data_IF_778873777854
#
_entry.id   IF_778873777854
#
_cell.length_a   1.000
_cell.length_b   1.000
_cell.length_c   1.000
_cell.angle_alpha   90.00
_cell.angle_beta   90.00
_cell.angle_gamma   90.00
#
_symmetry.space_group_name_H-M   'P 1'
#
loop_
_entity.id
_entity.type
_entity.pdbx_description
1 polymer ?
#
# COMPACT_ATOMS: atom_id res chain seq x y z
N UNK A 1 -7.04 -23.28 -24.14
CA UNK A 1 -5.87 -22.64 -24.31
C UNK A 1 -5.25 -22.08 -23.65
N UNK A 2 -4.14 -21.83 -22.60
CA UNK A 2 -3.55 -21.35 -21.43
C UNK A 2 -3.54 -19.85 -22.10
N UNK A 3 -4.19 -18.54 -21.48
CA UNK A 3 -3.88 -17.59 -21.82
C UNK A 3 -2.61 -17.05 -21.35
N UNK A 4 -1.82 -17.43 -21.57
CA UNK A 4 -0.24 -16.90 -21.57
C UNK A 4 -0.10 -15.48 -21.60
N UNK A 5 -0.43 -14.26 -20.73
CA UNK A 5 -0.45 -13.03 -21.00
C UNK A 5 0.71 -12.53 -21.22
N UNK A 6 1.54 -12.19 -22.58
CA UNK A 6 2.22 -11.55 -22.46
C UNK A 6 3.11 -10.64 -21.94
N UNK A 7 2.47 -9.84 -21.09
CA UNK A 7 2.52 -8.90 -20.58
C UNK A 7 2.74 -9.51 -18.53
N UNK A 8 1.56 -10.39 -18.45
CA UNK A 8 2.17 -10.94 -16.56
C UNK A 8 2.03 -12.24 -17.16
N UNK A 9 3.00 -13.57 -17.75
CA UNK A 9 3.33 -14.66 -17.72
C UNK A 9 2.59 -15.25 -16.53
N UNK A 10 1.93 -16.58 -16.86
CA UNK A 10 1.30 -17.36 -15.72
C UNK A 10 2.50 -18.04 -14.99
N UNK A 11 4.00 -18.26 -15.18
CA UNK A 11 5.13 -18.92 -14.55
C UNK A 11 5.52 -17.86 -13.10
N UNK A 12 4.76 -16.49 -13.53
CA UNK A 12 4.83 -15.94 -12.26
C UNK A 12 4.12 -15.89 -11.19
N UNK A 13 3.10 -16.85 -11.35
CA UNK A 13 1.97 -17.23 -10.45
C UNK A 13 1.90 -18.11 -9.91
N UNK A 14 3.03 -18.87 -9.49
CA UNK A 14 3.67 -19.80 -8.54
C UNK A 14 3.47 -20.13 -7.17
N UNK A 15 3.18 -18.68 -6.72
CA UNK A 15 3.44 -18.13 -5.30
C UNK A 15 1.58 -17.92 -5.14
N UNK A 16 1.21 -17.84 -3.69
CA UNK A 16 0.37 -17.46 -3.20
C UNK A 16 0.08 -16.06 -3.57
N UNK A 17 1.12 -15.19 -3.49
CA UNK A 17 0.70 -13.85 -3.83
C UNK A 17 1.70 -13.14 -5.22
N UNK A 18 0.86 -12.59 -5.83
CA UNK A 18 1.55 -11.84 -7.15
C UNK A 18 2.67 -11.28 -6.95
N UNK A 19 3.71 -11.21 -8.00
CA UNK A 19 5.09 -10.73 -8.17
C UNK A 19 5.18 -9.04 -7.52
N UNK A 20 4.34 -8.46 -8.30
CA UNK A 20 4.24 -6.68 -8.23
C UNK A 20 4.16 -6.63 -6.52
N UNK A 21 3.16 -7.91 -5.86
CA UNK A 21 2.85 -7.22 -4.57
C UNK A 21 3.66 -7.75 -3.71
N UNK A 22 4.85 -8.51 -4.26
CA UNK A 22 5.99 -9.06 -2.93
C UNK A 22 7.35 -8.14 -3.88
N UNK A 23 7.00 -7.51 -4.90
CA UNK A 23 8.04 -5.99 -5.16
C UNK A 23 7.80 -5.02 -4.57
N UNK A 24 6.35 -4.76 -4.11
CA UNK A 24 5.93 -3.28 -3.31
C UNK A 24 6.34 -3.63 -1.64
N UNK A 25 5.95 -4.63 -1.25
CA UNK A 25 6.24 -5.65 0.10
C UNK A 25 8.05 -5.27 0.64
N UNK A 26 8.78 -5.72 -0.64
CA UNK A 26 10.15 -5.76 -0.50
C UNK A 26 10.90 -4.56 -0.53
N UNK A 27 10.64 -3.78 -1.67
CA UNK A 27 11.20 -2.55 -2.02
C UNK A 27 10.69 -0.72 -1.84
N UNK A 28 8.88 -1.45 -1.62
CA UNK A 28 8.37 -0.02 -1.25
C UNK A 28 7.60 0.12 -2.39
N UNK A 29 6.58 1.04 -2.66
CA UNK A 29 5.58 1.54 -3.10
C UNK A 29 6.35 2.30 -4.27
N UNK A 30 6.89 3.75 -4.02
CA UNK A 30 7.87 4.19 -4.86
C UNK A 30 8.68 3.36 -5.53
N UNK A 31 9.59 2.93 -5.38
CA UNK A 31 10.38 1.86 -5.77
C UNK A 31 9.71 1.02 -7.41
N UNK A 32 8.73 0.32 -6.88
CA UNK A 32 7.88 -0.30 -7.91
C UNK A 32 6.92 1.25 -8.80
N UNK A 33 6.56 1.74 -8.35
CA UNK A 33 6.40 3.01 -9.74
C UNK A 33 7.52 3.35 -10.49
N UNK A 34 8.42 3.42 -9.74
CA UNK A 34 9.77 3.92 -10.68
C UNK A 34 10.02 2.47 -11.92
N UNK A 35 10.11 1.50 -11.47
CA UNK A 35 10.45 0.32 -11.95
C UNK A 35 9.50 0.32 -12.83
N UNK A 36 7.95 0.82 -12.77
CA UNK A 36 6.63 0.78 -14.23
C UNK A 36 7.14 1.53 -14.98
N UNK A 37 7.38 2.84 -14.61
CA UNK A 37 8.00 4.18 -15.14
C UNK A 37 9.26 3.44 -16.39
N UNK A 38 10.28 3.11 -15.77
CA UNK A 38 11.13 2.44 -16.88
C UNK A 38 10.70 1.90 -17.90
N UNK A 39 9.98 0.88 -17.36
CA UNK A 39 9.58 -0.15 -18.19
C UNK A 39 8.98 0.39 -19.01
N UNK A 40 7.79 0.92 -19.05
CA UNK A 40 6.77 2.03 -20.08
C UNK A 40 8.11 2.40 -20.93
N UNK A 41 8.72 2.88 -20.33
CA UNK A 41 9.86 4.25 -21.69
C UNK A 41 10.38 3.12 -22.54
N UNK A 42 11.01 1.65 -21.14
CA UNK A 42 11.83 0.69 -22.36
C UNK A 42 11.05 0.25 -23.34
N UNK A 43 9.54 -0.22 -23.29
CA UNK A 43 8.53 -0.53 -24.13
C UNK A 43 8.62 0.34 -25.44
N UNK A 44 8.15 1.65 -25.07
CA UNK A 44 7.73 2.64 -26.33
C UNK A 44 9.01 2.57 -27.35
N UNK A 45 10.75 2.63 -26.53
CA UNK A 45 11.76 2.96 -27.43
C UNK A 45 12.09 1.88 -28.08
N UNK A 46 11.24 0.49 -27.79
CA UNK A 46 11.53 -0.67 -28.55
C UNK A 46 11.15 -0.81 -29.85
N UNK A 47 9.66 -0.30 -29.40
CA UNK A 47 8.56 -0.43 -30.52
C UNK A 47 8.73 -0.38 -31.76
N UNK A 48 8.65 -1.48 -32.93
CA UNK A 48 8.87 -1.28 -34.24
C UNK A 48 10.15 -1.41 -34.27
N UNK A 49 10.79 -1.96 -33.45
CA UNK A 49 12.74 -2.19 -33.64
C UNK A 49 13.16 -3.87 -33.44
N UNK A 50 11.80 -4.40 -33.27
CA UNK A 50 12.07 -6.26 -33.57
C UNK A 50 11.07 -6.59 -34.30
N UNK A 51 12.05 -6.94 -35.45
CA UNK A 51 11.71 -8.13 -36.86
C UNK A 51 10.45 -8.54 -36.65
N UNK A 52 10.48 -9.68 -35.72
CA UNK A 52 9.74 -10.48 -35.53
C UNK A 52 8.55 -10.28 -34.32
N UNK A 53 8.19 -9.60 -33.82
CA UNK A 53 6.69 -8.72 -32.84
C UNK A 53 6.86 -7.56 -33.40
N UNK A 54 5.20 -7.83 -33.24
CA UNK A 54 3.99 -6.63 -33.84
C UNK A 54 4.21 -5.61 -32.55
N UNK A 55 4.42 -4.39 -33.21
CA UNK A 55 4.35 -3.60 -32.47
C UNK A 55 3.56 -3.18 -31.52
N UNK A 56 2.24 -3.46 -31.80
CA UNK A 56 1.20 -3.50 -30.88
C UNK A 56 1.52 -3.69 -29.14
N UNK A 57 2.50 -5.22 -29.61
CA UNK A 57 2.51 -5.87 -28.53
C UNK A 57 3.26 -4.92 -27.85
N UNK A 58 4.45 -4.63 -27.89
CA UNK A 58 5.14 -3.57 -27.17
C UNK A 58 4.12 -2.53 -26.74
N UNK A 59 3.44 -1.91 -27.27
CA UNK A 59 2.49 -0.77 -27.02
C UNK A 59 1.26 -1.22 -25.80
N UNK A 60 1.03 -1.78 -25.81
CA UNK A 60 0.21 -2.90 -24.90
C UNK A 60 0.77 -3.12 -23.69
N UNK A 61 2.07 -3.74 -23.41
CA UNK A 61 3.00 -4.05 -22.30
C UNK A 61 3.04 -2.31 -21.51
N UNK A 62 3.62 -1.33 -22.63
CA UNK A 62 4.01 0.39 -21.92
C UNK A 62 2.90 0.54 -21.51
N UNK A 63 1.47 0.35 -21.86
CA UNK A 63 0.39 0.72 -21.71
C UNK A 63 -0.44 0.44 -20.21
N UNK A 64 0.13 -0.76 -20.72
CA UNK A 64 -0.28 -1.87 -19.10
C UNK A 64 0.87 -0.67 -17.65
N UNK A 65 2.44 -0.76 -17.69
CA UNK A 65 2.89 -0.80 -16.78
C UNK A 65 2.34 0.98 -16.37
N UNK A 66 2.10 1.63 -17.44
CA UNK A 66 1.53 3.21 -17.30
C UNK A 66 0.43 3.58 -16.22
N UNK A 67 -0.80 1.86 -16.89
CA UNK A 67 -1.90 2.11 -15.68
C UNK A 67 -1.79 1.51 -14.32
N UNK A 68 -0.91 0.96 -14.23
CA UNK A 68 0.01 0.11 -13.16
C UNK A 68 0.00 1.23 -12.25
N UNK A 69 1.60 2.07 -12.76
CA UNK A 69 2.27 2.76 -12.21
C UNK A 69 1.07 4.19 -11.69
N UNK A 70 0.07 4.47 -12.45
CA UNK A 70 -0.80 5.28 -12.59
C UNK A 70 -2.31 5.22 -11.60
N UNK A 71 -2.64 3.89 -10.93
CA UNK A 71 -3.39 3.24 -10.00
C UNK A 71 -2.61 3.49 -8.80
N UNK A 72 -1.60 2.91 -8.65
CA UNK A 72 -0.27 3.35 -7.41
C UNK A 72 -0.70 4.48 -6.89
N UNK A 73 -0.12 5.55 -7.64
CA UNK A 73 -0.27 7.18 -7.72
C UNK A 73 -1.69 7.49 -7.01
N UNK A 74 -2.68 6.89 -7.63
CA UNK A 74 -3.98 7.64 -7.36
C UNK A 74 -4.43 6.94 -6.12
N UNK A 75 -3.90 6.03 -5.70
CA UNK A 75 -4.67 5.15 -4.33
C UNK A 75 -3.50 6.06 -3.48
N UNK A 76 -2.50 6.28 -3.50
CA UNK A 76 -1.99 6.81 -2.48
C UNK A 76 -2.67 8.93 -2.17
N UNK A 77 -3.63 9.17 -3.02
CA UNK A 77 -4.40 10.00 -2.73
C UNK A 77 -5.47 9.81 -2.13
N UNK A 78 -6.12 8.72 -1.11
CA UNK A 78 -7.21 8.20 -1.34
C UNK A 78 -7.10 7.95 0.61
N UNK A 79 -5.57 8.44 1.14
CA UNK A 79 -5.49 8.52 2.71
C UNK A 79 -6.34 8.93 3.51
N UNK A 80 -7.13 8.60 4.03
CA UNK A 80 -7.75 10.19 4.99
C UNK A 80 -6.95 10.39 5.74
N UNK A 81 -7.02 11.88 5.83
CA UNK A 81 -5.78 12.43 6.94
C UNK A 81 -5.49 12.08 8.58
N UNK A 82 -4.82 11.28 8.73
CA UNK A 82 -4.86 10.60 10.21
C UNK A 82 -5.25 12.14 10.72
N UNK A 83 -6.34 12.12 11.96
CA UNK A 83 -7.09 12.81 12.63
C UNK A 83 -5.58 12.90 13.89
N UNK A 84 -4.65 14.23 14.42
CA UNK A 84 -4.12 14.43 14.88
C UNK A 84 -4.79 14.20 15.93
N UNK A 85 -3.88 12.98 16.74
CA UNK A 85 -4.25 12.44 18.26
C UNK A 85 -3.80 13.68 19.71
N UNK A 86 -5.11 13.84 19.51
CA UNK A 86 -4.89 15.12 20.51
C UNK A 86 -5.93 15.88 20.82
N UNK A 87 -7.28 14.68 21.59
CA UNK A 87 -8.17 15.34 22.27
C UNK A 87 -8.35 14.19 23.67
N UNK A 88 -7.63 14.41 24.64
CA UNK A 88 -7.57 13.60 25.98
C UNK A 88 -9.27 14.37 26.16
N UNK A 89 -9.98 12.79 26.72
CA UNK A 89 -11.44 13.04 27.32
C UNK A 89 -11.11 13.54 28.41
N UNK A 90 -12.05 14.73 28.89
CA UNK A 90 -12.50 15.56 30.47
C UNK A 90 -12.85 14.66 30.63
N UNK A 91 -12.38 13.52 31.33
CA UNK A 91 -13.04 12.77 33.25
C UNK A 91 -13.06 14.30 33.81
N UNK A 92 -14.57 14.51 34.07
CA UNK A 92 -15.57 14.96 34.75
C UNK A 92 -14.95 14.14 36.28
N UNK A 93 -14.76 14.66 37.49
CA UNK A 93 -14.74 13.93 38.68
C UNK A 93 -15.82 14.32 39.30
N UNK A 94 -16.74 13.29 39.34
CA UNK A 94 -17.97 13.30 40.36
C UNK A 94 -17.86 13.79 41.89
N UNK A 95 -18.90 14.91 41.79
CA UNK A 95 -19.89 15.17 43.38
C UNK A 95 -19.13 14.47 44.58
N UNK A 96 -18.47 15.30 45.61
CA UNK A 96 -18.65 15.00 46.52
C UNK A 96 -20.20 14.55 47.57
N UNK A 97 -19.16 13.76 48.72
CA UNK A 97 -20.19 13.23 49.92
C UNK A 97 -19.80 12.73 50.69
N UNK A 98 -20.39 13.52 52.20
CA UNK A 98 -19.28 14.04 53.09
C UNK A 98 -19.16 13.28 54.51
N UNK A 99 -18.37 13.89 55.14
CA UNK A 99 -17.88 13.41 56.17
C UNK A 99 -18.73 12.12 57.12
N UNK A 100 -18.26 11.19 57.64
CA UNK A 100 -18.87 10.50 58.98
C UNK A 100 -17.47 10.05 59.87
N UNK A 101 -17.50 11.30 60.95
CA UNK A 101 -16.87 10.99 62.43
C UNK A 101 -17.47 9.61 62.95
N UNK A 102 -16.17 8.79 63.19
CA UNK A 102 -15.86 8.27 64.67
C UNK A 102 -15.04 6.78 64.62
N UNK A 103 -14.25 6.91 65.30
CA UNK A 103 -13.41 5.68 66.02
C UNK A 103 -11.84 5.53 66.24
N UNK A 104 -11.42 5.77 67.33
CA UNK A 104 -10.17 5.31 67.36
C UNK A 104 -9.88 3.81 67.23
N UNK A 105 -9.14 3.29 67.05
CA UNK A 105 -8.16 2.52 67.80
C UNK A 105 -6.64 2.33 67.35
N UNK A 106 -5.36 2.47 67.93
CA UNK A 106 -4.09 1.69 68.62
C UNK A 106 -3.27 0.47 67.08
N UNK A 107 -2.31 1.07 67.45
CA UNK A 107 -1.10 0.47 66.67
C UNK A 107 -0.50 -0.96 67.13
N UNK A 108 0.01 -1.78 66.71
CA UNK A 108 1.34 -2.92 66.53
C UNK A 108 0.67 -4.14 65.99
N UNK A 109 1.55 -4.83 65.12
CA UNK A 109 2.58 -5.91 65.71
C UNK A 109 3.11 -6.13 64.43
#
# INVERSE_FOLDING_TARGET
MNNDSFINPNHYRNSHKEVWRMMIDIWGKDKYIAFCEMNAFKYRMRAGLKPSQPIERELEKANWYESQAMKLRNESNNIPKRIPEGQASPHQPSDSVEADTRGDFCAND
#
